data_IF_028033755609
#
_entry.id   IF_028033755609
#
_cell.length_a   1.000
_cell.length_b   1.000
_cell.length_c   1.000
_cell.angle_alpha   90.00
_cell.angle_beta   90.00
_cell.angle_gamma   90.00
#
_symmetry.space_group_name_H-M   'P 1'
#
loop_
_entity.id
_entity.type
_entity.pdbx_description
1 polymer ?
#
# COMPACT_ATOMS: atom_id res chain seq x y z
N UNK A 1 -47.45 -8.71 9.87
CA UNK A 1 -47.99 -8.46 8.36
C UNK A 1 -46.38 -9.32 7.90
N UNK A 2 -46.51 -10.76 6.80
CA UNK A 2 -46.02 -11.30 6.67
C UNK A 2 -45.31 -11.31 5.24
N UNK A 3 -44.44 -10.69 4.96
CA UNK A 3 -43.57 -10.79 3.45
C UNK A 3 -43.90 -11.81 2.40
N UNK A 4 -44.09 -12.08 1.31
CA UNK A 4 -44.11 -13.55 0.82
C UNK A 4 -42.41 -13.34 0.09
N UNK A 5 -41.76 -14.60 0.01
CA UNK A 5 -40.47 -14.85 -1.13
C UNK A 5 -41.31 -15.33 -2.43
N UNK A 6 -40.64 -14.35 -3.23
CA UNK A 6 -40.74 -15.03 -4.87
C UNK A 6 -40.71 -16.46 -5.09
N UNK A 7 -41.76 -16.94 -5.75
CA UNK A 7 -41.20 -18.45 -6.15
C UNK A 7 -40.34 -18.65 -7.17
N UNK A 8 -38.83 -19.00 -7.06
CA UNK A 8 -37.52 -19.58 -8.44
C UNK A 8 -36.62 -20.19 -7.91
N UNK A 9 -36.35 -20.22 -6.49
CA UNK A 9 -34.77 -20.48 -6.07
C UNK A 9 -34.71 -22.03 -6.02
N UNK A 10 -34.02 -22.73 -6.47
CA UNK A 10 -34.14 -24.12 -6.00
C UNK A 10 -33.23 -23.90 -4.71
N UNK A 11 -33.74 -25.49 -4.13
CA UNK A 11 -33.52 -25.45 -2.56
C UNK A 11 -31.58 -25.80 -2.66
N UNK A 12 -31.12 -25.73 -1.23
CA UNK A 12 -29.42 -26.16 -1.78
C UNK A 12 -29.58 -27.57 -0.99
N UNK A 13 -29.34 -28.39 -1.80
CA UNK A 13 -28.84 -29.88 -1.56
C UNK A 13 -28.11 -29.98 -0.66
N UNK A 14 -27.55 -30.31 0.14
CA UNK A 14 -26.70 -30.42 1.08
C UNK A 14 -25.82 -31.34 0.38
N UNK A 15 -25.17 -31.95 -0.57
CA UNK A 15 -24.61 -32.99 -1.03
C UNK A 15 -22.80 -31.99 -0.77
N UNK A 16 -21.89 -32.92 -0.26
CA UNK A 16 -20.41 -32.64 -0.31
C UNK A 16 -19.75 -32.79 -2.09
N UNK A 17 -19.67 -31.76 -2.57
CA UNK A 17 -18.62 -31.59 -3.63
C UNK A 17 -17.60 -32.71 -4.11
N UNK A 18 -17.48 -33.87 -4.64
CA UNK A 18 -16.81 -34.32 -4.97
C UNK A 18 -15.95 -34.44 -6.69
N UNK A 19 -15.53 -33.16 -6.47
CA UNK A 19 -14.64 -33.06 -7.65
C UNK A 19 -13.35 -33.20 -7.51
N UNK A 20 -13.07 -34.09 -8.69
CA UNK A 20 -11.93 -35.03 -8.87
C UNK A 20 -10.47 -33.98 -8.79
N UNK A 21 -9.62 -34.93 -8.11
CA UNK A 21 -8.12 -34.09 -7.90
C UNK A 21 -7.57 -33.44 -8.74
N UNK A 22 -6.88 -31.95 -8.54
CA UNK A 22 -6.05 -31.67 -9.46
C UNK A 22 -5.12 -32.18 -10.10
N UNK A 23 -4.90 -33.08 -11.09
CA UNK A 23 -3.92 -33.16 -11.80
C UNK A 23 -2.84 -32.04 -12.14
N UNK A 24 -1.83 -31.70 -11.25
CA UNK A 24 -0.51 -30.82 -11.21
C UNK A 24 0.82 -31.76 -12.14
N UNK A 25 1.45 -30.96 -12.91
CA UNK A 25 2.46 -32.14 -13.48
C UNK A 25 3.74 -32.71 -12.36
N UNK A 26 3.69 -32.56 -11.39
CA UNK A 26 4.36 -33.21 -10.11
C UNK A 26 3.25 -33.68 -8.81
N UNK A 27 3.46 -35.27 -9.62
CA UNK A 27 2.67 -36.35 -8.52
C UNK A 27 3.21 -36.34 -7.12
N UNK A 28 2.48 -35.55 -6.40
CA UNK A 28 2.74 -35.82 -4.91
C UNK A 28 1.35 -37.13 -4.31
N UNK A 29 2.05 -38.14 -3.82
CA UNK A 29 1.19 -38.79 -3.46
C UNK A 29 -0.21 -38.42 -1.67
N UNK A 30 -1.24 -38.80 -2.35
CA UNK A 30 -2.49 -38.45 -1.23
C UNK A 30 -2.13 -38.42 0.08
N UNK A 31 -1.88 -37.73 0.93
CA UNK A 31 -1.97 -37.72 2.38
C UNK A 31 -2.74 -39.05 3.11
N UNK A 32 -2.63 -39.82 3.76
CA UNK A 32 -3.03 -40.74 4.28
C UNK A 32 -3.24 -40.38 5.71
N UNK A 33 -4.21 -40.35 6.34
CA UNK A 33 -3.55 -40.22 8.07
C UNK A 33 -3.51 -41.34 8.44
N UNK A 34 -2.47 -42.04 8.93
CA UNK A 34 -2.34 -42.94 10.31
C UNK A 34 -1.07 -43.96 9.66
N UNK A 35 -0.82 -43.83 8.58
CA UNK A 35 0.85 -44.40 8.00
C UNK A 35 2.11 -44.60 8.65
N UNK A 36 2.54 -45.04 9.91
CA UNK A 36 3.56 -44.90 10.58
C UNK A 36 5.01 -45.44 9.36
N UNK A 37 5.50 -44.89 8.98
CA UNK A 37 7.04 -45.41 8.25
C UNK A 37 7.54 -46.00 8.82
N UNK A 38 8.08 -47.12 9.35
CA UNK A 38 8.94 -47.55 9.31
C UNK A 38 10.83 -47.49 9.14
N UNK A 39 11.45 -46.66 9.48
CA UNK A 39 12.41 -46.56 8.92
C UNK A 39 13.40 -47.33 9.33
N UNK A 40 14.07 -48.25 7.93
CA UNK A 40 14.62 -49.18 7.80
C UNK A 40 16.26 -48.84 8.40
N UNK A 41 16.81 -48.97 9.48
CA UNK A 41 18.53 -48.61 9.28
C UNK A 41 19.21 -49.57 8.47
N UNK A 42 20.24 -48.94 7.85
CA UNK A 42 21.10 -49.55 6.72
C UNK A 42 21.79 -50.88 7.82
N UNK A 43 22.27 -51.74 6.88
CA UNK A 43 22.62 -53.01 7.89
C UNK A 43 24.15 -52.70 8.40
N UNK A 44 24.51 -53.08 9.79
CA UNK A 44 25.77 -52.92 9.64
C UNK A 44 26.52 -54.42 9.25
N UNK A 45 27.82 -53.37 8.60
CA UNK A 45 28.89 -54.08 7.99
C UNK A 45 29.68 -55.00 9.30
N UNK A 46 29.76 -56.08 9.47
CA UNK A 46 29.90 -57.07 10.29
C UNK A 46 31.96 -56.49 11.40
N UNK A 47 31.33 -56.93 12.30
CA UNK A 47 32.17 -58.29 13.02
C UNK A 47 31.16 -59.28 14.22
N UNK A 48 31.49 -60.06 14.07
CA UNK A 48 31.01 -61.03 15.22
C UNK A 48 30.96 -60.99 16.24
N UNK A 49 29.45 -61.36 17.08
CA UNK A 49 29.33 -61.46 18.52
C UNK A 49 28.27 -62.47 18.32
N UNK A 50 28.29 -63.46 19.79
CA UNK A 50 27.25 -64.05 19.41
C UNK A 50 26.02 -63.76 20.11
N UNK A 51 24.97 -64.70 20.13
CA UNK A 51 23.66 -64.32 20.23
C UNK A 51 23.16 -63.54 21.56
N UNK A 52 23.06 -62.57 21.74
CA UNK A 52 22.10 -61.49 23.11
C UNK A 52 21.05 -62.25 23.41
N UNK A 53 20.21 -62.62 24.32
CA UNK A 53 19.13 -62.77 24.53
C UNK A 53 18.29 -61.78 24.47
N UNK A 54 17.14 -61.63 23.91
CA UNK A 54 16.17 -60.60 23.36
C UNK A 54 15.47 -60.34 24.81
N UNK A 55 15.08 -59.49 25.80
CA UNK A 55 14.64 -58.98 26.83
C UNK A 55 12.79 -59.05 26.13
N UNK A 56 12.03 -60.01 26.67
CA UNK A 56 10.44 -60.42 26.48
C UNK A 56 9.85 -59.53 27.13
N UNK A 57 9.57 -57.88 27.11
CA UNK A 57 8.34 -57.54 27.42
C UNK A 57 8.39 -55.97 26.70
N UNK A 58 7.34 -55.73 27.04
CA UNK A 58 6.95 -54.08 26.76
C UNK A 58 7.52 -53.74 27.45
N UNK A 59 9.01 -52.79 27.98
CA UNK A 59 8.42 -51.75 29.03
C UNK A 59 7.16 -50.78 29.09
N UNK A 60 6.85 -50.30 29.65
CA UNK A 60 5.40 -49.21 30.21
C UNK A 60 6.24 -48.12 30.37
N UNK A 61 5.97 -47.69 28.69
CA UNK A 61 6.49 -46.03 28.87
C UNK A 61 5.86 -45.32 29.93
N UNK A 62 6.20 -45.30 31.11
CA UNK A 62 6.20 -43.99 32.20
C UNK A 62 5.82 -43.04 31.31
N UNK A 63 4.82 -42.05 31.34
CA UNK A 63 4.62 -40.97 30.90
C UNK A 63 5.40 -40.27 31.88
N UNK A 64 6.94 -39.54 31.67
CA UNK A 64 7.70 -38.87 32.10
C UNK A 64 6.45 -37.53 32.27
N UNK A 65 6.46 -36.59 33.34
CA UNK A 65 5.93 -35.42 33.52
C UNK A 65 6.64 -34.49 32.28
N UNK A 66 5.46 -34.57 31.48
CA UNK A 66 6.01 -34.09 30.06
C UNK A 66 6.19 -32.39 30.42
N UNK A 67 7.28 -32.22 30.56
CA UNK A 67 8.73 -30.94 30.31
C UNK A 67 8.11 -30.36 29.28
N UNK A 68 7.16 -29.71 29.00
CA UNK A 68 7.11 -28.88 27.97
C UNK A 68 9.09 -28.80 27.25
N UNK A 69 9.39 -29.00 25.82
CA UNK A 69 10.67 -28.68 25.67
C UNK A 69 10.59 -26.97 26.22
N UNK A 70 11.97 -26.62 26.61
CA UNK A 70 12.26 -25.51 27.09
C UNK A 70 12.34 -24.45 25.78
N UNK A 71 11.19 -24.39 24.97
CA UNK A 71 10.92 -23.34 24.26
C UNK A 71 11.58 -21.93 24.61
N UNK A 72 11.32 -21.74 25.56
CA UNK A 72 11.64 -20.42 26.10
C UNK A 72 12.96 -20.05 26.12
N UNK A 73 13.49 -18.54 26.14
CA UNK A 73 14.85 -18.14 26.18
C UNK A 73 14.99 -18.12 27.67
N UNK A 74 16.56 -18.56 27.43
CA UNK A 74 17.10 -18.61 28.97
C UNK A 74 16.71 -17.22 29.76
N UNK A 75 16.09 -17.31 31.28
CA UNK A 75 16.08 -16.07 31.80
C UNK A 75 17.00 -14.89 31.42
N UNK A 76 16.24 -13.64 31.15
CA UNK A 76 17.24 -12.42 30.52
C UNK A 76 17.73 -12.82 29.48
N UNK A 77 17.34 -13.49 28.01
CA UNK A 77 17.23 -13.46 26.94
C UNK A 77 15.50 -12.92 26.50
N UNK A 78 15.86 -11.83 25.88
CA UNK A 78 14.33 -11.55 24.66
C UNK A 78 15.15 -12.20 23.12
N UNK A 79 13.53 -13.14 22.89
CA UNK A 79 13.22 -13.47 21.83
C UNK A 79 13.64 -12.49 20.58
N UNK A 80 14.15 -12.77 19.42
CA UNK A 80 13.73 -11.76 18.36
C UNK A 80 13.67 -12.90 17.23
N UNK A 81 12.46 -12.24 16.31
CA UNK A 81 11.85 -13.12 15.06
C UNK A 81 13.10 -13.13 13.75
N UNK A 82 13.33 -14.66 13.55
CA UNK A 82 14.07 -14.73 12.20
C UNK A 82 14.61 -13.46 11.46
N UNK A 83 15.46 -13.02 10.59
CA UNK A 83 15.91 -12.01 9.89
C UNK A 83 14.62 -12.57 8.60
N UNK A 84 13.89 -11.83 8.48
CA UNK A 84 12.91 -11.44 7.24
C UNK A 84 11.77 -11.82 7.80
N UNK A 85 11.23 -12.26 8.74
CA UNK A 85 10.18 -12.87 9.65
C UNK A 85 9.12 -11.46 9.17
N UNK A 86 8.32 -11.78 8.71
CA UNK A 86 6.47 -10.33 8.72
C UNK A 86 6.40 -9.86 10.03
N UNK A 87 6.18 -8.94 10.28
CA UNK A 87 6.06 -8.35 11.49
C UNK A 87 4.48 -8.36 12.23
N UNK A 88 3.75 -9.44 11.06
CA UNK A 88 2.36 -9.90 11.76
C UNK A 88 2.75 -11.05 11.89
N UNK A 89 1.02 -11.68 13.03
CA UNK A 89 0.86 -12.74 13.07
C UNK A 89 0.25 -13.39 12.33
N UNK A 90 -0.55 -12.93 11.51
CA UNK A 90 -1.28 -13.31 10.41
C UNK A 90 -1.25 -12.45 9.23
N UNK A 91 -1.47 -12.45 7.65
CA UNK A 91 -1.90 -12.03 6.82
C UNK A 91 -3.14 -11.04 6.90
N UNK A 92 -2.10 -9.98 7.02
CA UNK A 92 -2.89 -8.45 7.29
C UNK A 92 -3.19 -7.57 5.65
N UNK A 93 -4.23 -6.87 5.65
CA UNK A 93 -5.19 -5.66 4.67
C UNK A 93 -3.51 -4.62 4.83
N UNK A 94 -3.33 -3.86 3.47
CA UNK A 94 -2.73 -2.77 3.55
C UNK A 94 -3.00 -1.80 5.25
N UNK A 95 -4.23 -1.41 4.80
CA UNK A 95 -4.45 -0.11 5.93
C UNK A 95 -4.37 -0.99 7.34
N UNK A 96 -4.14 -1.89 7.64
CA UNK A 96 -3.39 -2.91 8.70
C UNK A 96 -2.46 -3.15 9.29
N UNK A 97 -1.56 -2.53 7.81
CA UNK A 97 0.04 -2.96 8.34
C UNK A 97 0.71 -2.59 9.34
N UNK A 98 0.19 -0.72 9.64
CA UNK A 98 0.63 -0.59 10.75
C UNK A 98 0.64 -1.34 12.52
N UNK A 99 -0.76 -2.32 12.37
CA UNK A 99 -0.87 -3.13 13.32
C UNK A 99 0.54 -4.14 13.65
N UNK A 100 1.34 -4.00 13.76
CA UNK A 100 2.48 -5.00 13.90
C UNK A 100 2.49 -5.57 15.07
N UNK A 101 3.37 -6.87 15.32
CA UNK A 101 3.78 -7.21 16.85
C UNK A 101 3.95 -6.38 18.42
N UNK A 102 4.40 -5.15 17.47
CA UNK A 102 5.41 -4.17 18.36
C UNK A 102 4.33 -3.12 18.21
N UNK A 103 2.91 -3.00 17.95
CA UNK A 103 2.01 -1.70 17.68
C UNK A 103 1.30 -1.40 19.53
N UNK A 104 1.70 0.24 19.29
CA UNK A 104 1.09 0.65 20.70
C UNK A 104 0.44 1.75 20.01
N UNK A 105 -0.57 2.41 20.43
CA UNK A 105 -1.50 3.40 19.99
C UNK A 105 -0.88 4.42 20.07
N UNK A 106 0.15 5.28 20.47
CA UNK A 106 0.83 6.20 20.78
C UNK A 106 1.98 6.30 19.33
N UNK A 107 2.20 5.53 19.15
CA UNK A 107 3.32 5.01 17.79
C UNK A 107 3.21 5.54 16.77
N UNK A 108 1.78 5.71 16.28
CA UNK A 108 1.13 6.80 15.19
C UNK A 108 1.52 8.15 15.78
N UNK A 109 1.38 8.44 17.05
CA UNK A 109 1.74 9.98 17.17
C UNK A 109 2.85 10.48 17.48
N UNK A 110 3.82 9.41 17.50
CA UNK A 110 4.94 9.96 17.53
C UNK A 110 5.90 9.94 16.22
N UNK A 111 5.07 8.98 15.46
CA UNK A 111 5.48 9.15 14.05
C UNK A 111 5.44 10.33 13.46
N UNK A 112 3.99 10.66 13.95
CA UNK A 112 3.24 11.86 12.81
C UNK A 112 4.31 13.20 13.68
N UNK A 113 4.63 13.07 14.85
CA UNK A 113 4.89 14.18 15.03
C UNK A 113 6.51 14.23 14.61
N UNK A 114 6.83 14.07 14.78
CA UNK A 114 8.22 13.43 13.84
C UNK A 114 8.57 13.88 12.45
N UNK A 115 7.81 12.85 11.68
CA UNK A 115 7.27 13.32 9.94
C UNK A 115 7.40 15.15 10.44
N UNK A 116 6.06 15.52 10.85
CA UNK A 116 6.12 16.95 10.71
C UNK A 116 7.30 17.91 10.99
N UNK A 117 7.73 17.71 11.99
CA UNK A 117 9.18 18.05 12.38
C UNK A 117 10.23 17.97 11.80
N UNK A 118 10.65 16.99 11.13
CA UNK A 118 11.42 16.63 10.15
C UNK A 118 10.95 16.97 9.39
N UNK A 119 9.92 17.23 7.97
CA UNK A 119 9.44 17.82 6.86
C UNK A 119 9.52 18.90 6.76
N UNK A 120 9.12 19.86 8.01
CA UNK A 120 9.06 21.56 8.28
C UNK A 120 10.40 21.63 7.73
N UNK A 121 11.46 21.07 8.84
CA UNK A 121 12.43 21.46 8.50
C UNK A 121 13.59 21.50 6.34
N UNK A 122 13.13 19.75 6.62
CA UNK A 122 13.34 19.55 5.31
C UNK A 122 12.77 20.50 4.07
N UNK A 123 11.16 20.75 4.02
CA UNK A 123 11.20 21.81 3.28
C UNK A 123 11.15 23.62 3.40
N UNK A 124 11.62 23.98 4.44
CA UNK A 124 12.47 24.88 4.76
C UNK A 124 13.72 25.09 4.26
N UNK A 125 14.16 24.06 4.25
CA UNK A 125 15.68 24.47 3.69
C UNK A 125 15.65 24.20 2.04
N UNK A 126 14.74 23.32 1.75
CA UNK A 126 14.37 23.02 0.03
C UNK A 126 13.72 24.68 -0.22
N UNK A 127 13.16 25.51 0.30
CA UNK A 127 12.63 26.96 -0.25
C UNK A 127 13.88 28.02 0.11
N UNK A 128 14.77 27.90 1.14
CA UNK A 128 15.45 28.50 1.71
C UNK A 128 16.82 28.57 0.11
N UNK A 129 16.99 27.10 0.16
CA UNK A 129 18.33 26.67 -1.20
C UNK A 129 17.94 27.51 -2.45
N UNK A 130 16.54 27.54 -2.65
CA UNK A 130 15.69 28.01 -3.92
C UNK A 130 15.93 29.41 -4.08
N UNK A 131 15.54 30.21 -3.23
CA UNK A 131 15.85 31.45 -3.03
C UNK A 131 17.65 32.01 -3.09
N UNK A 132 18.35 31.04 -2.40
CA UNK A 132 20.18 30.79 -2.00
C UNK A 132 20.19 30.76 -3.50
N UNK A 133 19.91 30.39 -4.71
CA UNK A 133 20.94 29.84 -5.71
C UNK A 133 19.71 31.16 -7.08
N UNK A 134 19.04 31.99 -6.54
CA UNK A 134 18.66 33.30 -7.33
C UNK A 134 17.67 32.33 -8.38
N UNK A 135 16.73 31.63 -7.68
CA UNK A 135 15.60 30.88 -8.50
C UNK A 135 14.62 32.02 -8.81
N UNK A 136 14.78 33.04 -7.86
CA UNK A 136 13.52 33.96 -7.97
C UNK A 136 14.26 35.41 -7.55
N UNK A 137 14.77 35.75 -8.76
CA UNK A 137 15.60 37.40 -8.85
C UNK A 137 14.75 38.46 -8.11
N UNK A 138 13.43 38.36 -7.82
CA UNK A 138 12.41 39.52 -7.27
C UNK A 138 11.51 38.75 -6.66
N UNK A 139 11.46 38.24 -5.10
CA UNK A 139 10.77 37.57 -4.49
C UNK A 139 9.34 38.27 -4.03
N UNK A 140 9.58 39.82 -4.80
CA UNK A 140 8.21 40.79 -3.95
C UNK A 140 7.36 40.35 -5.24
N UNK A 141 7.64 39.83 -6.27
CA UNK A 141 7.08 39.45 -7.87
C UNK A 141 6.44 37.87 -7.76
N UNK A 142 6.56 37.38 -6.89
CA UNK A 142 6.13 36.16 -7.09
C UNK A 142 4.85 36.13 -6.48
N UNK A 143 3.71 35.64 -7.69
CA UNK A 143 2.19 35.26 -6.75
C UNK A 143 2.21 33.53 -6.65
N UNK A 144 2.22 33.47 -5.39
CA UNK A 144 2.18 32.11 -4.56
C UNK A 144 0.77 31.16 -5.28
N UNK A 145 -0.32 32.12 -6.00
CA UNK A 145 -1.08 31.18 -6.94
C UNK A 145 -0.95 30.78 -8.15
N UNK A 146 0.00 31.30 -8.76
CA UNK A 146 0.71 31.03 -10.37
C UNK A 146 0.94 29.59 -10.47
N UNK A 147 -0.04 28.72 -10.75
CA UNK A 147 0.36 27.35 -10.71
C UNK A 147 1.13 27.12 -12.00
N UNK A 148 1.26 28.29 -12.81
CA UNK A 148 2.04 27.47 -14.39
C UNK A 148 2.99 28.33 -13.94
N UNK A 149 3.76 29.34 -13.32
CA UNK A 149 5.18 29.53 -13.24
C UNK A 149 6.06 28.20 -12.93
N UNK A 150 7.00 27.45 -14.08
CA UNK A 150 7.36 26.58 -13.89
C UNK A 150 8.24 26.54 -12.30
N UNK A 151 8.71 27.94 -12.50
CA UNK A 151 10.20 27.35 -11.07
C UNK A 151 9.64 27.44 -10.04
N UNK A 152 8.00 28.04 -9.71
CA UNK A 152 7.31 27.99 -8.48
C UNK A 152 6.85 26.30 -8.56
N UNK A 153 6.52 26.02 -9.11
CA UNK A 153 6.14 24.90 -9.37
C UNK A 153 7.27 23.77 -9.31
N UNK A 154 8.26 23.91 -9.45
CA UNK A 154 9.10 23.34 -8.83
C UNK A 154 9.80 22.92 -7.74
N UNK A 155 10.07 24.45 -7.29
CA UNK A 155 10.57 24.53 -6.10
C UNK A 155 8.98 23.69 -5.08
N UNK A 156 7.70 24.14 -5.51
CA UNK A 156 6.55 23.60 -4.42
C UNK A 156 6.69 22.06 -4.28
N UNK A 157 7.10 21.44 -5.87
CA UNK A 157 6.94 20.17 -6.04
C UNK A 157 8.58 19.16 -5.09
N UNK A 158 9.36 20.23 -5.07
CA UNK A 158 10.22 19.42 -4.66
C UNK A 158 10.50 19.61 -3.14
N UNK A 159 9.50 20.99 -2.76
CA UNK A 159 9.06 20.56 -1.32
C UNK A 159 8.61 19.97 -0.67
N UNK A 160 7.60 19.11 -1.24
CA UNK A 160 6.78 17.94 -1.13
C UNK A 160 7.16 16.75 -1.34
N UNK A 161 7.87 16.40 -2.12
CA UNK A 161 8.49 15.22 -2.68
C UNK A 161 9.75 14.71 -1.17
N UNK A 162 10.41 15.92 -0.14
CA UNK A 162 10.65 15.41 0.45
C UNK A 162 10.05 14.68 1.99
N UNK A 163 8.66 14.47 1.83
CA UNK A 163 7.77 13.92 2.38
C UNK A 163 8.07 12.82 2.33
N UNK A 164 8.63 12.00 0.98
CA UNK A 164 8.82 10.44 1.04
C UNK A 164 9.70 10.26 2.03
N UNK A 165 10.55 10.56 1.82
CA UNK A 165 12.27 10.29 2.75
C UNK A 165 11.59 10.27 4.47
N UNK A 166 10.78 11.62 4.68
CA UNK A 166 10.34 11.74 5.99
C UNK A 166 9.42 11.07 6.41
N UNK A 167 7.98 10.43 5.97
CA UNK A 167 7.34 9.15 5.84
C UNK A 167 8.34 7.90 6.24
N UNK A 168 9.17 7.83 5.40
CA UNK A 168 10.17 6.39 5.95
C UNK A 168 10.99 6.32 7.00
N UNK A 169 11.42 7.50 7.43
CA UNK A 169 12.19 7.74 8.81
C UNK A 169 10.46 7.64 9.46
N UNK A 170 9.43 8.26 9.47
CA UNK A 170 8.64 7.79 10.87
C UNK A 170 8.63 6.43 11.03
N UNK A 171 8.22 5.64 9.42
CA UNK A 171 8.01 4.17 9.54
C UNK A 171 9.30 3.66 10.54
N UNK A 172 10.46 3.41 10.01
CA UNK A 172 11.25 3.30 10.77
C UNK A 172 12.09 3.63 12.49
N UNK A 173 11.71 4.71 12.78
CA UNK A 173 11.99 5.32 14.17
C UNK A 173 10.99 5.26 14.99
N UNK A 174 9.55 5.31 14.50
CA UNK A 174 8.43 5.32 15.25
C UNK A 174 7.62 3.77 15.52
N UNK A 175 7.83 3.29 14.48
CA UNK A 175 7.05 1.71 14.12
C UNK A 175 8.34 0.33 14.38
N UNK A 176 9.62 0.86 14.13
CA UNK A 176 10.39 -0.19 13.97
C UNK A 176 10.40 -1.50 12.51
N UNK A 177 9.64 -0.69 11.73
CA UNK A 177 9.31 -1.15 10.33
C UNK A 177 9.89 -0.95 9.18
N UNK A 178 10.22 -1.67 8.50
CA UNK A 178 10.50 -1.14 6.84
C UNK A 178 9.99 -0.12 6.40
N UNK A 179 10.61 0.80 5.92
CA UNK A 179 9.39 2.04 5.15
C UNK A 179 8.49 1.07 3.94
N UNK A 180 8.57 0.41 3.16
CA UNK A 180 7.93 0.10 2.02
C UNK A 180 6.62 -0.68 2.47
N UNK A 181 6.73 -1.05 3.93
CA UNK A 181 4.80 -1.09 4.41
C UNK A 181 4.00 0.00 4.46
N UNK A 182 4.80 1.48 4.13
CA UNK A 182 4.22 2.41 3.52
C UNK A 182 3.74 2.42 2.06
N UNK A 183 4.43 1.36 1.27
CA UNK A 183 3.73 1.55 0.19
C UNK A 183 2.88 0.34 -0.62
N UNK A 184 2.92 -0.94 0.02
CA UNK A 184 1.90 -2.15 0.10
C UNK A 184 2.31 -2.61 0.86
N UNK A 185 1.00 -3.79 0.90
CA UNK A 185 1.07 -5.20 1.34
C UNK A 185 2.57 -6.09 1.16
N UNK A 186 3.12 -5.84 0.29
CA UNK A 186 4.30 -6.62 -0.28
C UNK A 186 5.81 -5.75 0.60
N UNK A 187 5.79 -4.75 1.59
CA UNK A 187 6.51 -3.72 2.04
C UNK A 187 7.23 -3.71 0.54
N UNK A 188 6.82 -3.19 -0.41
CA UNK A 188 8.05 -2.26 -1.86
C UNK A 188 6.45 -1.89 -2.58
N UNK A 189 6.88 -1.12 -3.44
CA UNK A 189 6.21 -0.51 -4.34
C UNK A 189 6.29 -1.43 -5.46
N UNK A 190 5.11 -1.79 -6.04
CA UNK A 190 4.69 -2.86 -6.71
C UNK A 190 5.27 -2.18 -8.48
N UNK A 191 5.64 -2.62 -9.00
CA UNK A 191 5.79 -1.26 -10.36
C UNK A 191 5.33 -1.87 -11.74
N UNK A 192 4.83 -3.66 -11.67
CA UNK A 192 4.00 -3.95 -12.70
C UNK A 192 2.89 -3.23 -12.51
N UNK A 193 2.22 -2.72 -11.51
CA UNK A 193 0.73 -2.13 -11.42
C UNK A 193 0.66 -0.54 -12.25
N UNK A 194 2.09 -0.25 -11.91
CA UNK A 194 1.78 1.23 -12.53
C UNK A 194 1.26 1.63 -13.93
N UNK A 195 2.13 0.99 -14.95
CA UNK A 195 1.33 1.11 -16.40
C UNK A 195 0.22 0.52 -16.60
N UNK A 196 -0.49 -0.35 -15.86
CA UNK A 196 -1.52 -1.19 -16.00
C UNK A 196 -2.53 0.30 -15.70
N UNK A 197 -2.52 0.67 -14.30
CA UNK A 197 -3.21 1.86 -13.80
C UNK A 197 -3.14 3.01 -14.54
N UNK A 198 -2.11 3.48 -15.15
CA UNK A 198 -1.93 4.53 -15.99
C UNK A 198 -2.81 4.16 -17.79
N UNK A 199 -2.58 3.35 -18.03
CA UNK A 199 -3.72 2.76 -19.11
C UNK A 199 -5.17 3.01 -18.97
N UNK A 200 -5.59 3.27 -17.45
CA UNK A 200 -6.90 2.97 -17.10
C UNK A 200 -7.04 4.83 -16.71
N UNK A 201 -6.45 5.24 -16.25
CA UNK A 201 -6.54 6.66 -16.06
C UNK A 201 -6.58 7.58 -17.01
N UNK A 202 -5.41 7.65 -17.80
CA UNK A 202 -5.70 8.45 -19.04
C UNK A 202 -7.19 8.78 -19.54
N UNK A 203 -7.51 7.06 -20.35
CA UNK A 203 -8.74 7.86 -21.20
C UNK A 203 -9.98 8.13 -20.07
N UNK A 204 -9.58 7.49 -18.48
CA UNK A 204 -11.10 8.08 -18.00
C UNK A 204 -10.85 10.10 -17.36
N UNK A 205 -9.75 10.00 -16.58
CA UNK A 205 -9.47 11.13 -16.16
C UNK A 205 -9.17 12.20 -17.24
N UNK A 206 -8.42 11.89 -18.45
CA UNK A 206 -8.10 12.97 -19.34
C UNK A 206 -9.81 13.18 -20.20
N UNK A 207 -10.50 12.32 -20.68
CA UNK A 207 -11.62 12.55 -21.02
C UNK A 207 -12.74 13.27 -19.75
N UNK A 208 -12.29 12.78 -18.42
CA UNK A 208 -13.18 13.84 -17.59
C UNK A 208 -13.08 15.44 -17.81
N UNK A 209 -11.21 15.40 -17.42
CA UNK A 209 -10.90 16.78 -17.68
C UNK A 209 -11.09 17.76 -19.08
N UNK A 210 -10.73 16.68 -19.97
CA UNK A 210 -11.16 17.57 -21.40
C UNK A 210 -12.52 17.77 -21.46
N UNK A 211 -13.88 17.23 -21.05
CA UNK A 211 -14.94 17.88 -20.99
C UNK A 211 -15.25 18.91 -20.16
N UNK A 212 -14.47 18.64 -18.92
CA UNK A 212 -14.89 20.25 -18.00
C UNK A 212 -14.17 20.97 -18.26
N UNK A 213 -12.79 20.75 -18.87
CA UNK A 213 -12.50 22.53 -19.78
C UNK A 213 -13.24 22.88 -21.08
N UNK A 214 -14.06 21.92 -22.10
CA UNK A 214 -14.73 22.17 -22.52
C UNK A 214 -16.15 22.58 -22.47
N UNK A 215 -17.04 22.52 -20.97
CA UNK A 215 -18.07 23.22 -20.50
C UNK A 215 -17.46 24.10 -19.88
N UNK A 216 -16.27 24.46 -19.17
CA UNK A 216 -15.71 26.00 -19.03
C UNK A 216 -16.39 26.91 -20.42
N UNK A 217 -15.39 26.46 -21.19
CA UNK A 217 -15.59 26.96 -22.71
C UNK A 217 -16.76 27.41 -23.26
N UNK A 218 -17.81 26.81 -23.14
CA UNK A 218 -19.34 26.73 -23.95
C UNK A 218 -20.01 27.58 -22.59
N UNK A 219 -19.49 27.44 -21.64
CA UNK A 219 -19.99 28.50 -20.80
C UNK A 219 -19.81 29.85 -20.61
N UNK A 220 -18.51 29.88 -21.15
CA UNK A 220 -17.83 31.01 -21.15
C UNK A 220 -17.26 31.64 -19.95
N UNK A 221 -16.76 30.77 -19.32
CA UNK A 221 -16.21 30.92 -17.80
C UNK A 221 -14.82 30.86 -18.43
N UNK A 222 -14.03 30.22 -19.29
CA UNK A 222 -12.84 30.52 -19.84
C UNK A 222 -12.72 31.25 -20.81
N UNK A 223 -11.70 31.53 -20.94
CA UNK A 223 -10.87 31.85 -22.57
C UNK A 223 -9.60 31.28 -22.83
N UNK A 224 -9.01 30.82 -23.86
CA UNK A 224 -7.92 30.41 -24.31
C UNK A 224 -6.91 31.74 -24.80
N UNK A 225 -5.92 32.09 -24.23
CA UNK A 225 -4.65 32.47 -24.27
C UNK A 225 -3.78 32.55 -24.86
N UNK A 226 -3.65 31.29 -25.15
CA UNK A 226 -2.34 30.10 -25.22
C UNK A 226 -1.37 29.71 -24.79
N UNK A 227 -0.44 28.95 -24.61
CA UNK A 227 0.69 28.40 -23.93
C UNK A 227 1.08 29.74 -22.95
N UNK A 228 1.23 29.76 -21.84
CA UNK A 228 1.35 30.45 -21.17
C UNK A 228 3.56 30.77 -21.62
N UNK A 229 4.06 31.77 -20.78
CA UNK A 229 5.66 31.98 -21.08
C UNK A 229 5.92 30.75 -20.60
N UNK A 230 7.37 29.93 -21.22
CA UNK A 230 7.90 29.58 -20.23
C UNK A 230 7.25 27.74 -20.72
N UNK A 231 6.82 27.46 -21.36
CA UNK A 231 5.94 25.80 -21.66
C UNK A 231 6.61 24.95 -21.48
N UNK A 232 7.21 25.43 -22.42
CA UNK A 232 8.49 23.77 -23.03
C UNK A 232 9.53 23.53 -21.18
N UNK A 233 9.55 24.89 -20.71
CA UNK A 233 10.11 24.07 -19.14
C UNK A 233 9.36 23.79 -18.34
N UNK A 234 8.28 24.48 -17.95
CA UNK A 234 6.99 23.79 -17.74
C UNK A 234 6.44 22.59 -17.64
N UNK A 235 6.11 22.05 -18.65
CA UNK A 235 6.62 20.55 -19.45
C UNK A 235 7.55 19.82 -18.70
N UNK A 236 8.38 20.03 -18.55
CA UNK A 236 9.84 19.41 -18.31
C UNK A 236 9.36 18.99 -16.21
N UNK A 237 9.17 20.37 -15.84
CA UNK A 237 9.04 20.59 -14.47
C UNK A 237 7.68 19.47 -14.31
N UNK A 238 6.54 19.32 -15.07
CA UNK A 238 5.24 18.67 -15.17
C UNK A 238 5.65 17.40 -15.23
N UNK A 239 6.46 16.74 -16.20
CA UNK A 239 6.37 15.60 -16.61
C UNK A 239 7.82 14.90 -15.80
N UNK A 240 8.51 15.76 -14.96
CA UNK A 240 9.61 15.20 -14.22
C UNK A 240 9.39 15.43 -12.51
N UNK A 241 8.48 15.94 -12.25
CA UNK A 241 8.47 16.36 -10.65
C UNK A 241 7.06 15.94 -10.09
N UNK A 242 5.93 16.53 -10.97
CA UNK A 242 4.43 16.45 -10.46
C UNK A 242 4.38 14.65 -10.27
N UNK A 243 4.83 13.65 -10.95
CA UNK A 243 4.43 12.30 -10.57
C UNK A 243 4.93 12.11 -9.18
N UNK A 244 6.09 12.60 -8.83
CA UNK A 244 6.58 12.22 -7.40
C UNK A 244 6.10 13.01 -6.51
N UNK A 245 5.72 14.45 -6.86
CA UNK A 245 5.03 15.25 -5.78
C UNK A 245 3.64 14.77 -5.75
N UNK A 246 2.54 13.57 -6.54
CA UNK A 246 1.35 13.30 -6.40
C UNK A 246 2.07 11.62 -5.33
N UNK A 247 2.63 11.23 -5.72
CA UNK A 247 3.50 10.02 -4.58
C UNK A 247 3.45 10.65 -3.42
N UNK A 248 4.53 11.59 -2.93
CA UNK A 248 4.88 12.39 -1.65
C UNK A 248 3.48 12.09 -0.88
N UNK A 249 2.13 12.79 -1.55
CA UNK A 249 0.92 12.72 -0.95
C UNK A 249 0.00 11.42 -0.87
N UNK A 250 0.45 10.90 -2.09
CA UNK A 250 -0.25 9.41 -1.45
C UNK A 250 0.55 8.72 -0.29
N UNK A 251 1.81 8.66 -0.02
CA UNK A 251 2.44 7.98 1.06
C UNK A 251 1.93 8.90 2.39
N UNK A 252 1.80 10.48 2.36
CA UNK A 252 1.42 11.17 3.64
C UNK A 252 0.04 10.89 4.04
N UNK A 253 -0.71 10.61 3.16
CA UNK A 253 -2.53 10.17 3.34
C UNK A 253 -2.60 8.98 3.44
N UNK A 254 -2.59 7.97 2.24
CA UNK A 254 -2.42 6.59 2.17
C UNK A 254 -1.47 5.86 3.35
N UNK A 255 -0.05 6.13 2.89
CA UNK A 255 0.76 5.45 2.86
C UNK A 255 1.05 5.62 4.65
N UNK A 256 0.42 6.65 5.12
CA UNK A 256 0.94 7.29 6.94
C UNK A 256 -0.53 6.74 7.46
N UNK A 257 -0.94 8.08 6.96
CA UNK A 257 -2.59 8.76 8.10
C UNK A 257 -3.79 7.52 7.73
N UNK A 258 -3.93 7.14 7.09
CA UNK A 258 -4.94 6.18 6.67
C UNK A 258 -4.66 5.15 7.41
N UNK A 259 -3.03 4.44 7.61
CA UNK A 259 -2.92 3.14 8.41
C UNK A 259 -2.78 3.42 9.55
N UNK A 260 -2.61 4.63 10.34
CA UNK A 260 -2.51 4.80 11.95
C UNK A 260 -3.94 5.33 12.15
N UNK A 261 -4.88 6.28 11.59
CA UNK A 261 -6.35 6.06 11.67
C UNK A 261 -6.68 4.56 11.64
N UNK A 262 -6.85 3.31 10.44
CA UNK A 262 -7.07 2.29 10.81
C UNK A 262 -6.55 1.28 11.82
N UNK A 263 -5.28 2.29 12.13
CA UNK A 263 -4.77 0.71 13.57
C UNK A 263 -5.31 1.29 14.74
N UNK A 264 -6.00 2.50 14.79
CA UNK A 264 -6.61 2.97 16.28
C UNK A 264 -8.15 2.48 16.01
N UNK A 265 -8.70 2.24 14.73
CA UNK A 265 -10.17 1.35 14.76
C UNK A 265 -9.44 0.46 14.73
N UNK A 266 -8.59 -0.39 14.40
CA UNK A 266 -8.30 -1.96 15.15
C UNK A 266 -9.14 -3.19 13.74
N UNK A 267 -10.40 -2.43 13.12
CA UNK A 267 -11.47 -3.56 13.01
C UNK A 267 -10.42 -2.72 11.17
N UNK A 268 -10.51 -4.01 10.56
CA UNK A 268 -10.07 -3.99 8.68
C UNK A 268 -11.19 -2.96 7.44
N UNK A 269 -12.19 -3.50 7.79
CA UNK A 269 -13.07 -2.46 7.38
C UNK A 269 -13.61 -1.47 7.43
N UNK A 270 -14.17 -0.92 9.25
CA UNK A 270 -14.73 -0.47 9.60
C UNK A 270 -13.32 0.71 9.86
N UNK A 271 -11.88 0.61 9.77
CA UNK A 271 -10.55 0.87 9.70
C UNK A 271 -10.64 1.96 8.44
N UNK A 272 -10.62 0.92 7.22
CA UNK A 272 -10.53 1.48 5.96
C UNK A 272 -11.68 2.64 5.64
N UNK A 273 -13.07 2.67 6.24
CA UNK A 273 -13.86 3.35 6.04
C UNK A 273 -13.81 4.56 6.51
N UNK A 274 -13.29 4.91 7.77
CA UNK A 274 -13.04 5.62 8.87
C UNK A 274 -11.33 6.36 8.29
N UNK A 275 -10.91 5.82 7.91
CA UNK A 275 -9.54 6.48 7.46
C UNK A 275 -9.97 6.87 6.14
N UNK A 276 -10.40 6.12 5.36
CA UNK A 276 -10.87 6.57 3.81
C UNK A 276 -11.45 8.03 3.77
N UNK A 277 -12.87 8.20 4.50
CA UNK A 277 -13.57 9.41 4.65
C UNK A 277 -12.76 10.38 5.69
N UNK A 278 -11.66 10.12 6.55
CA UNK A 278 -11.09 11.15 7.38
C UNK A 278 -9.71 11.76 6.48
N UNK A 279 -9.28 10.71 6.19
CA UNK A 279 -7.70 11.65 5.20
C UNK A 279 -8.63 11.73 3.67
N UNK A 280 -9.62 11.82 3.17
CA UNK A 280 -10.18 12.59 2.30
C UNK A 280 -10.61 13.54 2.57
N UNK A 281 -11.24 14.21 3.49
CA UNK A 281 -11.40 15.36 4.23
C UNK A 281 -10.32 16.23 4.57
N UNK A 282 -9.19 15.65 4.98
CA UNK A 282 -8.03 16.19 5.26
C UNK A 282 -6.84 16.73 4.25
N UNK A 283 -7.09 15.59 3.27
CA UNK A 283 -6.13 15.89 1.58
C UNK A 283 -7.63 17.19 1.61
N UNK A 284 -8.26 17.22 1.28
CA UNK A 284 -9.21 18.27 0.37
C UNK A 284 -8.95 19.69 1.73
N UNK A 285 -9.17 19.24 2.92
CA UNK A 285 -8.74 20.81 3.44
C UNK A 285 -7.38 21.60 4.01
N UNK A 286 -6.32 20.16 3.41
CA UNK A 286 -5.16 20.42 3.16
C UNK A 286 -4.40 21.59 1.90
N UNK A 287 -5.42 21.20 0.72
CA UNK A 287 -5.17 22.47 -0.48
C UNK A 287 -6.19 23.45 -0.33
N UNK A 288 -6.44 23.87 1.30
CA UNK A 288 -7.49 25.18 0.98
C UNK A 288 -8.48 25.75 0.19
N UNK A 289 -9.34 24.79 -0.41
CA UNK A 289 -10.77 25.15 -1.35
C UNK A 289 -11.36 26.13 -0.80
N UNK A 290 -11.60 27.42 -1.76
CA UNK A 290 -12.05 28.63 -1.81
C UNK A 290 -13.07 28.62 -1.40
N UNK A 291 -13.86 27.58 -1.95
CA UNK A 291 -15.73 27.18 -1.60
C UNK A 291 -15.92 25.72 -1.38
N UNK A 292 -17.41 25.26 -1.40
CA UNK A 292 -18.04 23.84 -1.08
C UNK A 292 -17.60 22.88 -1.97
N UNK A 293 -17.66 23.46 -3.62
CA UNK A 293 -17.80 22.58 -4.50
C UNK A 293 -16.30 22.11 -4.79
N UNK A 294 -15.24 23.09 -5.05
CA UNK A 294 -13.84 22.76 -4.79
C UNK A 294 -13.54 21.43 -3.67
N UNK A 295 -14.20 21.84 -2.43
CA UNK A 295 -13.73 21.14 -1.19
C UNK A 295 -14.61 19.24 -1.45
N UNK A 296 -15.54 19.79 -2.12
CA UNK A 296 -16.20 18.30 -2.24
C UNK A 296 -15.57 17.62 -3.64
N UNK A 297 -15.21 18.40 -4.48
CA UNK A 297 -14.47 17.59 -5.86
C UNK A 297 -13.05 16.93 -5.13
N UNK A 298 -12.30 17.44 -4.18
CA UNK A 298 -11.03 17.15 -3.99
C UNK A 298 -11.10 16.16 -2.94
N UNK A 299 -12.27 16.22 -2.05
CA UNK A 299 -13.05 15.45 -1.20
C UNK A 299 -13.31 13.84 -1.91
N UNK A 300 -14.03 14.26 -3.04
CA UNK A 300 -14.53 13.04 -3.84
C UNK A 300 -12.96 11.78 -4.30
N UNK A 301 -11.86 12.59 -4.86
CA UNK A 301 -10.73 12.41 -5.28
C UNK A 301 -9.97 11.56 -4.12
N UNK A 302 -9.91 12.46 -2.77
CA UNK A 302 -9.87 11.59 -1.63
C UNK A 302 -10.23 10.25 -1.60
N UNK A 303 -11.48 10.41 -1.62
CA UNK A 303 -12.10 9.01 -1.36
C UNK A 303 -12.18 7.35 -2.52
N UNK A 304 -11.93 8.10 -3.79
CA UNK A 304 -11.33 7.73 -4.73
C UNK A 304 -10.28 7.19 -4.87
N UNK A 305 -8.78 7.71 -4.27
CA UNK A 305 -7.86 7.31 -4.32
C UNK A 305 -7.58 6.29 -2.94
N UNK A 306 -8.26 6.79 -1.29
CA UNK A 306 -8.83 5.62 -0.63
C UNK A 306 -9.24 4.51 -0.56
N UNK A 307 -10.45 4.36 -2.05
CA UNK A 307 -10.80 3.44 -2.20
C UNK A 307 -9.63 2.22 -3.45
N UNK A 308 -9.13 2.69 -4.16
CA UNK A 308 -8.01 2.10 -4.99
C UNK A 308 -7.17 1.34 -4.10
N UNK A 309 -6.56 2.43 -3.44
CA UNK A 309 -5.62 1.43 -2.15
C UNK A 309 -6.33 0.34 -1.10
N UNK A 310 -7.74 0.47 -1.00
CA UNK A 310 -8.01 -0.70 -0.50
C UNK A 310 -8.22 -1.73 -1.47
N UNK A 311 -9.00 -1.55 -2.70
CA UNK A 311 -9.00 -2.50 -3.94
C UNK A 311 -7.43 -2.82 -4.15
N UNK A 312 -6.76 -2.46 -4.04
CA UNK A 312 -4.90 -2.88 -4.97
C UNK A 312 -4.19 -3.71 -3.72
N UNK A 313 -4.35 -3.03 -2.33
CA UNK A 313 -3.24 -3.24 -1.21
C UNK A 313 -2.28 -2.73 -1.27
N UNK A 314 -2.27 -1.78 -2.07
CA UNK A 314 -1.05 -0.37 -2.07
C UNK A 314 -1.72 0.67 -2.29
N UNK A 315 -0.39 1.85 -3.00
CA UNK A 315 -0.31 2.89 -3.33
C UNK A 315 -0.53 2.84 -4.58
N UNK A 316 0.11 2.14 -5.65
CA UNK A 316 0.42 2.17 -7.11
C UNK A 316 -0.53 2.74 -8.05
N UNK A 317 -2.34 2.20 -7.47
CA UNK A 317 -3.18 3.07 -8.45
C UNK A 317 -3.82 4.10 -8.50
N UNK A 318 -3.59 4.47 -6.63
CA UNK A 318 -3.70 5.94 -6.00
C UNK A 318 -2.58 6.93 -6.59
N UNK A 319 -1.35 6.40 -6.30
CA UNK A 319 0.13 7.60 -6.90
C UNK A 319 -0.72 7.73 -8.72
N UNK A 320 -0.75 6.70 -9.14
CA UNK A 320 -0.98 7.22 -10.68
C UNK A 320 -2.45 7.43 -10.93
N UNK A 321 -3.38 7.71 -10.12
CA UNK A 321 -4.80 8.61 -10.27
C UNK A 321 -4.80 10.12 -9.76
N UNK A 322 -3.71 9.75 -8.98
CA UNK A 322 -3.26 11.64 -8.54
C UNK A 322 -2.11 12.09 -9.48
N UNK A 323 -0.81 11.49 -10.35
CA UNK A 323 -0.28 11.77 -11.06
C UNK A 323 -0.92 11.98 -12.25
N UNK A 324 -1.84 11.58 -12.78
CA UNK A 324 -2.03 11.50 -14.41
C UNK A 324 -3.34 12.73 -14.02
N UNK A 325 -3.57 12.61 -12.75
CA UNK A 325 -4.85 14.17 -12.68
C UNK A 325 -4.19 15.39 -13.11
N UNK A 326 -2.68 15.34 -12.06
CA UNK A 326 -2.14 16.89 -11.88
C UNK A 326 -1.36 16.94 -13.06
N UNK A 327 -0.50 16.15 -13.55
CA UNK A 327 0.15 16.01 -15.17
C UNK A 327 -1.09 16.40 -16.50
N UNK A 328 -2.46 16.18 -16.50
CA UNK A 328 -2.99 16.43 -17.42
C UNK A 328 -3.82 18.05 -16.73
N UNK A 329 -3.66 18.30 -15.87
CA UNK A 329 -4.10 19.39 -15.44
C UNK A 329 -3.46 20.77 -15.49
N UNK A 330 -2.27 20.55 -15.19
CA UNK A 330 -0.96 21.57 -15.34
C UNK A 330 -0.64 21.81 -17.12
N UNK A 331 -0.55 20.60 -17.83
CA UNK A 331 -0.19 20.37 -19.17
C UNK A 331 -1.59 21.33 -19.75
N UNK A 332 -2.49 21.07 -19.34
CA UNK A 332 -3.88 22.32 -19.81
C UNK A 332 -3.98 23.54 -19.68
N UNK A 333 -3.76 23.97 -18.47
CA UNK A 333 -3.19 24.90 -18.05
C UNK A 333 -2.38 25.82 -18.60
N UNK A 334 -1.39 24.85 -18.93
CA UNK A 334 0.19 25.96 -19.40
C UNK A 334 -0.20 26.32 -20.80
N UNK A 335 -1.13 25.26 -21.29
CA UNK A 335 -0.86 25.15 -22.79
C UNK A 335 -2.40 26.12 -23.45
N UNK A 336 -3.11 26.32 -22.56
CA UNK A 336 -4.16 26.80 -22.47
C UNK A 336 -4.43 28.56 -22.42
N UNK A 337 -3.76 28.58 -20.78
CA UNK A 337 -3.71 29.66 -20.11
C UNK A 337 -3.99 29.74 -19.01
N UNK A 338 -2.90 30.93 -18.22
CA UNK A 338 -3.87 31.04 -16.55
C UNK A 338 -4.80 30.78 -16.55
N UNK A 339 -5.60 31.34 -17.48
CA UNK A 339 -7.69 31.49 -17.11
C UNK A 339 -7.84 29.75 -16.98
N UNK A 340 -7.20 29.01 -17.38
CA UNK A 340 -7.84 27.89 -17.15
C UNK A 340 -7.70 26.98 -15.86
N UNK A 341 -6.29 27.41 -15.50
CA UNK A 341 -5.96 27.14 -14.08
C UNK A 341 -6.90 27.55 -13.04
N UNK A 342 -7.65 28.26 -12.72
CA UNK A 342 -8.50 28.81 -11.81
C UNK A 342 -8.69 27.67 -10.81
N UNK A 343 -8.45 28.21 -9.43
CA UNK A 343 -8.63 27.37 -8.18
C UNK A 343 -10.16 27.23 -8.00
N UNK A 344 -11.16 27.94 -7.77
CA UNK A 344 -12.22 28.03 -8.07
C UNK A 344 -13.29 27.36 -9.18
N UNK A 345 -14.53 26.75 -8.68
CA UNK A 345 -15.48 26.16 -10.17
C UNK A 345 -16.04 27.56 -9.92
N UNK A 346 -16.68 27.94 -11.45
CA UNK A 346 -17.55 29.08 -11.28
C UNK A 346 -18.73 28.62 -11.61
N UNK A 347 -19.49 29.66 -10.42
CA UNK A 347 -21.09 29.82 -10.36
C UNK A 347 -21.68 29.64 -11.51
N UNK A 348 -22.64 28.28 -11.55
CA UNK A 348 -23.30 28.21 -12.62
C UNK A 348 -22.92 26.84 -13.10
N UNK A 349 -21.31 26.38 -14.02
CA UNK A 349 -21.37 25.34 -14.11
C UNK A 349 -20.51 24.51 -13.19
N UNK A 350 -20.21 25.24 -12.20
CA UNK A 350 -19.61 24.41 -11.23
C UNK A 350 -19.77 22.44 -10.75
N UNK A 351 -20.86 22.84 -10.83
CA UNK A 351 -22.50 21.78 -10.44
C UNK A 351 -21.60 20.34 -11.44
N UNK A 352 -21.91 21.12 -12.61
CA UNK A 352 -21.56 20.39 -13.79
C UNK A 352 -19.87 19.57 -14.11
N UNK A 353 -18.93 20.42 -13.72
CA UNK A 353 -17.28 20.20 -13.97
C UNK A 353 -18.02 19.03 -12.56
N UNK A 354 -18.31 19.48 -11.29
CA UNK A 354 -17.58 18.57 -10.24
C UNK A 354 -18.38 17.08 -10.46
N UNK A 355 -20.14 16.90 -11.33
CA UNK A 355 -20.35 15.75 -11.67
C UNK A 355 -19.69 14.90 -12.84
N UNK A 356 -19.19 15.96 -13.53
CA UNK A 356 -17.97 14.99 -15.00
C UNK A 356 -16.97 14.54 -14.45
N UNK A 357 -16.17 15.24 -13.08
CA UNK A 357 -14.99 14.66 -12.48
C UNK A 357 -15.02 13.33 -11.46
N UNK A 358 -16.92 13.47 -10.65
CA UNK A 358 -17.24 12.23 -9.66
C UNK A 358 -17.22 11.00 -11.02
N UNK A 359 -18.05 11.22 -12.08
CA UNK A 359 -17.57 10.22 -13.10
C UNK A 359 -16.65 9.76 -13.75
N UNK A 360 -15.83 10.56 -14.03
CA UNK A 360 -14.56 10.03 -14.56
C UNK A 360 -13.68 9.35 -13.49
N UNK A 361 -13.56 9.80 -11.79
CA UNK A 361 -13.46 9.47 -10.62
C UNK A 361 -13.65 7.52 -10.24
N UNK A 362 -15.35 7.83 -10.62
CA UNK A 362 -16.00 6.56 -10.34
C UNK A 362 -15.94 5.38 -11.77
N UNK A 363 -15.71 5.99 -12.77
CA UNK A 363 -15.16 5.18 -14.02
C UNK A 363 -13.47 4.42 -13.81
N UNK A 364 -12.86 5.60 -13.47
CA UNK A 364 -11.28 4.84 -12.79
C UNK A 364 -11.45 3.66 -12.03
N UNK A 365 -12.15 3.87 -10.70
CA UNK A 365 -12.22 3.14 -9.54
C UNK A 365 -13.15 1.73 -10.24
N UNK A 366 -14.15 2.08 -10.88
CA UNK A 366 -14.85 0.51 -11.47
C UNK A 366 -14.13 -0.11 -12.40
N UNK A 367 -13.01 0.81 -13.33
CA UNK A 367 -12.16 -0.19 -13.83
C UNK A 367 -11.10 -1.03 -13.39
N UNK A 368 -10.47 -0.16 -12.18
CA UNK A 368 -9.59 -1.31 -10.88
C UNK A 368 -10.02 -1.89 -10.87
N UNK A 369 -11.38 -1.63 -9.72
CA UNK A 369 -12.03 -2.77 -9.48
C UNK A 369 -12.16 -4.19 -10.68
N UNK A 370 -12.41 -3.81 -11.73
CA UNK A 370 -12.68 -5.00 -12.85
C UNK A 370 -11.27 -5.86 -13.26
N UNK A 371 -10.41 -4.78 -13.04
CA UNK A 371 -9.38 -4.80 -13.47
C UNK A 371 -8.12 -6.02 -12.86
N UNK A 372 -8.89 -6.11 -11.22
CA UNK A 372 -8.25 -6.80 -10.22
C UNK A 372 -8.65 -8.46 -10.41
N UNK A 373 -9.06 -9.01 -11.50
CA UNK A 373 -9.55 -10.63 -12.05
C UNK A 373 -8.35 -10.82 -13.04
N UNK A 374 -7.97 -9.94 -13.50
CA UNK A 374 -6.68 -9.72 -14.76
C UNK A 374 -5.38 -9.83 -13.90
N UNK A 375 -5.08 -8.61 -13.30
CA UNK A 375 -3.89 -8.04 -12.54
C UNK A 375 -3.43 -8.94 -11.17
N UNK A 376 -4.68 -9.26 -10.74
CA UNK A 376 -4.49 -10.16 -9.47
C UNK A 376 -3.23 -9.66 -8.58
N UNK A 377 -3.79 -8.36 -7.98
CA UNK A 377 -2.83 -7.64 -6.88
C UNK A 377 -2.71 -8.19 -5.72
N UNK A 378 -1.54 -8.67 -4.95
CA UNK A 378 -1.50 -8.90 -3.57
C UNK A 378 -2.20 -7.52 -2.82
N UNK A 379 -3.43 -8.03 -2.04
CA UNK A 379 -4.51 -7.76 -1.17
C UNK A 379 -4.16 -7.74 0.44
N UNK A 380 -3.48 -8.64 0.69
CA UNK A 380 -2.49 -9.22 2.01
C UNK A 380 -1.46 -9.45 1.98
N UNK A 381 -0.59 -9.21 3.14
CA UNK A 381 0.70 -9.65 3.67
C UNK A 381 0.92 -11.04 3.40
N UNK A 382 2.10 -11.45 2.86
CA UNK A 382 2.29 -12.90 3.18
C UNK A 382 2.39 -13.48 4.14
N UNK A 383 1.89 -14.87 4.17
CA UNK A 383 1.94 -15.80 5.33
C UNK A 383 2.86 -15.52 6.09
N UNK A 384 2.57 -15.46 7.55
CA UNK A 384 3.54 -15.73 8.76
C UNK A 384 4.44 -16.69 8.80
N UNK A 385 5.40 -16.34 9.40
CA UNK A 385 6.50 -17.19 9.81
C UNK A 385 6.18 -17.99 11.29
N UNK A 386 5.97 -19.15 11.00
CA UNK A 386 5.34 -20.04 12.66
C UNK A 386 6.25 -19.98 13.70
N UNK A 387 7.38 -19.80 13.06
CA UNK A 387 8.57 -20.55 13.85
C UNK A 387 8.49 -19.33 14.98
N UNK A 388 9.25 -19.88 16.43
CA UNK A 388 9.07 -19.25 17.24
C UNK A 388 10.73 -17.94 16.63
N UNK A 389 10.18 -16.87 17.48
CA UNK A 389 11.57 -15.83 17.38
C UNK A 389 13.07 -16.86 17.92
N UNK A 390 13.87 -16.71 17.29
CA UNK A 390 15.56 -17.36 18.23
C UNK A 390 15.58 -16.01 19.10
N UNK A 391 16.54 -16.82 20.07
CA UNK A 391 17.25 -15.48 21.00
C UNK A 391 18.20 -14.44 20.21
N UNK A 392 18.59 -13.60 20.61
CA UNK A 392 19.56 -12.79 19.99
C UNK A 392 21.33 -13.53 20.28
N UNK A 393 22.06 -13.72 19.14
CA UNK A 393 23.33 -14.41 19.12
C UNK A 393 23.03 -16.24 18.99
N UNK A 394 21.84 -16.47 19.53
CA UNK A 394 21.70 -18.01 19.03
C UNK A 394 21.00 -19.00 17.80
N UNK A 395 22.42 -19.24 16.98
CA UNK A 395 21.79 -19.75 15.24
C UNK A 395 20.33 -20.28 15.95
N UNK A 396 19.48 -20.73 15.19
CA UNK A 396 18.49 -21.49 14.98
C UNK A 396 18.61 -22.88 14.70
N UNK A 397 18.00 -23.83 15.98
CA UNK A 397 18.83 -24.71 15.89
C UNK A 397 18.41 -25.86 14.35
N UNK A 398 19.43 -26.35 13.72
CA UNK A 398 19.26 -26.95 12.81
C UNK A 398 17.80 -28.41 12.82
N UNK A 399 17.15 -28.41 11.93
CA UNK A 399 15.45 -29.25 11.31
C UNK A 399 16.45 -30.20 11.99
N UNK A 400 16.08 -31.17 13.24
CA UNK A 400 16.54 -32.68 13.37
C UNK A 400 16.15 -33.59 12.92
N UNK A 401 16.88 -34.14 11.91
CA UNK A 401 16.98 -34.86 11.21
C UNK A 401 15.96 -36.28 11.95
N UNK A 402 14.40 -36.14 11.30
CA UNK A 402 13.53 -37.15 12.15
C UNK A 402 12.39 -36.96 12.34
N UNK A 403 12.30 -35.43 12.35
CA UNK A 403 11.11 -35.11 11.76
C UNK A 403 10.62 -34.42 10.74
N UNK A 404 9.61 -35.43 9.76
CA UNK A 404 9.59 -34.69 8.24
C UNK A 404 9.32 -33.29 8.58
N UNK A 405 10.43 -33.14 7.57
CA UNK A 405 10.71 -31.80 7.76
C UNK A 405 10.23 -31.51 5.69
N UNK A 406 8.70 -30.70 6.22
CA UNK A 406 8.14 -30.46 4.74
C UNK A 406 9.16 -29.48 4.68
N UNK A 407 10.08 -29.97 3.45
CA UNK A 407 10.64 -28.81 2.60
C UNK A 407 10.12 -27.60 2.54
N UNK A 408 9.56 -27.21 3.09
CA UNK A 408 9.27 -25.73 2.39
C UNK A 408 10.52 -25.06 1.56
N UNK A 409 9.78 -25.00 -0.06
CA UNK A 409 10.78 -24.80 -0.56
C UNK A 409 10.94 -23.12 -0.39
N UNK A 410 12.31 -22.58 0.06
CA UNK A 410 12.88 -21.31 0.50
C UNK A 410 11.88 -20.38 -0.82
N UNK A 411 10.94 -19.60 -0.31
CA UNK A 411 10.54 -18.71 -1.02
C UNK A 411 11.96 -17.93 -0.63
N UNK A 412 12.84 -17.64 -1.81
CA UNK A 412 13.81 -17.04 -1.54
C UNK A 412 13.55 -15.84 -1.85
N UNK A 413 13.30 -14.84 -0.65
CA UNK A 413 12.94 -13.66 -0.75
C UNK A 413 14.45 -13.23 -0.52
N UNK A 414 15.07 -12.72 -1.98
CA UNK A 414 16.06 -11.96 -2.36
C UNK A 414 15.78 -10.89 -1.88
N UNK A 415 16.52 -10.04 -0.97
CA UNK A 415 16.37 -8.95 -0.19
C UNK A 415 16.70 -7.38 -1.08
N UNK A 416 17.27 -7.92 -2.28
CA UNK A 416 17.60 -7.05 -3.20
C UNK A 416 17.79 -7.35 -4.30
N UNK A 417 16.85 -7.43 -4.95
CA UNK A 417 16.45 -7.15 -6.52
C UNK A 417 16.80 -5.90 -6.98
N UNK A 418 18.47 -5.26 -7.19
CA UNK A 418 18.48 -4.34 -8.51
C UNK A 418 18.65 -4.96 -9.57
N UNK A 419 17.94 -4.82 -10.40
CA UNK A 419 17.62 -5.43 -11.86
C UNK A 419 16.70 -4.84 -12.30
#
# INVERSE_FOLDING_TARGET
>A
MSAAVPPGWPAADDEPYRGPPPTGPYGAPPYVPGALYGVQAPPPTGVGAGPVPWPLGPVPLQPGPHTAPPWGPPPGMQWQPAPGTPPHDTPVEFLQAMRSRSWRWWRPLLGLLLFTAVYLVAAVVVIVAGFAVGAFPDPTAIDPTDLTDPTLLLLTNLSLIVAIPCVWLAWVAAHGMRPGWSSSVLARLRWRLLLPSTLLSLPTLGLGLLLSVLLGFVAGDWEATGPVAGFGWLLLVVLLTTPLQSAAEEYVFRGYLSQAIAGWVGRPQAGAVVAGVLTAALFSAAHLPPDVWTFLDRFAFGLAASAVVWLTGGLEAAIVLHAANNVVVFLLAGSLGEGVATESVADGTGVLVVLVDLLALAAYVALVARSRRRLRPEVRSAAFDLRPPSPRGVPWPSPVIGYGVVQRREVQYHPWGMG
#
